data_IF_905377143412
#
_entry.id   IF_905377143412
#
_cell.length_a   1.000
_cell.length_b   1.000
_cell.length_c   1.000
_cell.angle_alpha   90.00
_cell.angle_beta   90.00
_cell.angle_gamma   90.00
#
_symmetry.space_group_name_H-M   'P 1'
#
loop_
_entity.id
_entity.type
_entity.pdbx_description
1 polymer ?
#
# COMPACT_ATOMS: atom_id res chain seq x y z
N UNK A 1 8.23 24.63 10.13
CA UNK A 1 7.52 23.57 8.53
C UNK A 1 7.37 25.00 7.63
N UNK A 2 8.60 24.98 6.58
CA UNK A 2 8.20 26.09 5.51
C UNK A 2 7.02 25.82 5.51
N UNK A 3 6.46 27.06 4.13
CA UNK A 3 5.34 26.94 3.23
C UNK A 3 5.41 27.86 1.83
N UNK A 4 5.71 26.57 0.89
CA UNK A 4 6.21 27.27 -0.39
C UNK A 4 4.20 27.16 -1.54
N UNK A 5 4.65 27.50 -2.77
CA UNK A 5 3.88 27.69 -3.64
C UNK A 5 3.97 27.09 -4.67
N UNK A 6 2.86 26.14 -5.41
CA UNK A 6 3.14 25.57 -6.29
C UNK A 6 2.05 26.23 -7.29
N UNK A 7 2.90 26.23 -9.20
CA UNK A 7 1.96 26.90 -9.86
C UNK A 7 1.16 25.70 -10.31
N UNK A 8 -0.69 26.04 -11.09
CA UNK A 8 -1.03 24.86 -11.32
C UNK A 8 -2.28 25.55 -12.30
N UNK A 9 -3.41 25.30 -12.67
CA UNK A 9 -4.23 25.88 -13.29
C UNK A 9 -5.19 26.27 -12.95
N UNK A 10 -6.08 27.21 -12.77
CA UNK A 10 -7.12 27.60 -12.29
C UNK A 10 -8.25 26.66 -11.99
N UNK A 11 -8.42 25.78 -12.96
CA UNK A 11 -9.72 24.33 -12.81
C UNK A 11 -8.96 23.25 -11.82
N UNK A 12 -7.81 22.97 -11.79
CA UNK A 12 -7.38 22.11 -10.84
C UNK A 12 -6.97 23.10 -9.51
N UNK A 13 -6.47 24.21 -9.30
CA UNK A 13 -6.82 24.48 -7.97
C UNK A 13 -8.60 24.71 -7.39
N UNK A 14 -9.56 25.31 -8.30
CA UNK A 14 -10.65 25.39 -7.50
C UNK A 14 -10.98 23.61 -8.29
N UNK A 15 -10.56 22.28 -8.58
CA UNK A 15 -11.34 21.46 -8.17
C UNK A 15 -10.59 21.03 -6.51
N UNK A 16 -9.36 21.41 -6.20
CA UNK A 16 -8.36 20.92 -5.09
C UNK A 16 -9.50 21.47 -3.68
N UNK A 17 -10.00 23.37 -4.02
CA UNK A 17 -10.51 23.84 -3.24
C UNK A 17 -12.21 23.42 -2.93
N UNK A 18 -12.55 22.84 -3.86
CA UNK A 18 -13.83 22.08 -3.85
C UNK A 18 -14.32 20.70 -3.59
N UNK A 19 -13.17 20.16 -3.41
CA UNK A 19 -12.78 18.71 -2.59
C UNK A 19 -12.62 18.88 -1.15
N UNK A 20 -11.35 19.76 -0.69
CA UNK A 20 -11.53 20.29 0.46
C UNK A 20 -12.78 20.95 1.25
N UNK A 21 -13.37 21.54 0.71
CA UNK A 21 -14.35 22.06 1.39
C UNK A 21 -15.08 21.09 1.87
N UNK A 22 -15.54 20.21 0.87
CA UNK A 22 -16.50 18.75 0.66
C UNK A 22 -15.83 18.05 1.77
N UNK A 23 -14.27 17.95 1.75
CA UNK A 23 -13.82 17.04 3.34
C UNK A 23 -13.75 17.93 4.48
N UNK A 24 -13.97 19.19 4.33
CA UNK A 24 -14.03 19.84 5.93
C UNK A 24 -12.47 20.24 6.28
N UNK A 25 -12.03 20.03 5.16
CA UNK A 25 -9.98 20.32 5.33
C UNK A 25 -9.64 21.62 4.72
N UNK A 26 -8.51 21.62 4.16
CA UNK A 26 -7.61 22.85 3.58
C UNK A 26 -7.02 22.16 2.78
N UNK A 27 -6.73 23.23 1.68
CA UNK A 27 -5.54 22.53 0.72
C UNK A 27 -4.70 21.83 0.96
N UNK A 28 -4.15 22.88 1.65
CA UNK A 28 -2.38 22.22 2.14
C UNK A 28 -2.55 20.82 2.53
N UNK A 29 -3.42 20.64 3.87
CA UNK A 29 -3.92 19.09 4.31
C UNK A 29 -4.60 18.35 3.40
N UNK A 30 -5.60 18.25 2.16
CA UNK A 30 -5.83 17.06 0.90
C UNK A 30 -4.08 17.12 0.44
N UNK A 31 -3.31 18.55 0.33
CA UNK A 31 -2.54 18.02 -0.78
C UNK A 31 -1.42 16.82 0.17
N UNK A 32 -1.21 17.12 1.50
CA UNK A 32 -0.33 16.28 2.26
C UNK A 32 -1.24 14.90 2.09
N UNK A 33 -2.34 15.20 2.88
CA UNK A 33 -2.38 13.30 2.36
C UNK A 33 -2.52 12.68 1.36
N UNK A 34 -2.95 13.49 0.13
CA UNK A 34 -2.73 12.57 -1.40
C UNK A 34 -1.22 12.21 -1.40
N UNK A 35 0.13 13.39 -0.87
CA UNK A 35 1.02 13.05 -1.29
C UNK A 35 1.44 11.53 -0.61
N UNK A 36 1.12 11.61 0.88
CA UNK A 36 1.36 10.50 1.44
C UNK A 36 0.94 9.54 0.86
N UNK A 37 0.30 9.28 0.21
CA UNK A 37 -1.28 8.12 -0.43
C UNK A 37 -0.08 7.48 -1.81
N UNK A 38 0.21 8.69 -2.74
CA UNK A 38 0.89 8.60 -4.12
C UNK A 38 1.94 7.75 -3.51
N UNK A 39 2.33 8.33 -2.93
CA UNK A 39 4.30 7.83 -1.82
C UNK A 39 4.06 6.16 -2.04
N UNK A 40 2.94 5.80 -0.92
CA UNK A 40 2.42 4.51 -0.54
C UNK A 40 2.42 3.86 -1.77
N UNK A 41 1.63 4.20 -2.74
CA UNK A 41 0.87 3.25 -3.72
C UNK A 41 1.93 3.45 -4.83
N UNK A 42 3.14 4.24 -4.77
CA UNK A 42 4.52 4.38 -6.18
C UNK A 42 5.30 2.98 -5.19
N UNK A 43 5.20 3.02 -3.62
CA UNK A 43 6.41 2.02 -3.64
C UNK A 43 5.72 0.48 -3.53
N UNK A 44 4.77 0.40 -3.51
CA UNK A 44 3.34 -1.10 -3.74
C UNK A 44 4.23 -1.34 -5.06
N UNK A 45 3.75 -0.52 -5.88
CA UNK A 45 3.81 -0.82 -7.11
C UNK A 45 5.37 -0.86 -8.03
N UNK A 46 6.40 -0.63 -7.29
CA UNK A 46 7.97 -0.47 -7.30
C UNK A 46 7.94 -1.99 -6.90
N UNK A 47 7.79 -2.51 -5.34
CA UNK A 47 7.65 -4.13 -5.01
C UNK A 47 7.00 -4.98 -5.92
N UNK A 48 5.77 -4.73 -6.22
CA UNK A 48 5.03 -5.42 -7.25
C UNK A 48 5.87 -5.75 -8.29
N UNK A 49 6.48 -5.04 -8.75
CA UNK A 49 7.36 -4.75 -10.09
C UNK A 49 8.13 -5.50 -9.96
N UNK A 50 9.10 -5.40 -9.07
CA UNK A 50 10.58 -6.04 -8.89
C UNK A 50 10.21 -7.78 -8.60
N UNK A 51 9.36 -7.88 -7.77
CA UNK A 51 8.75 -9.38 -7.82
C UNK A 51 7.93 -10.01 -8.91
N UNK A 52 7.52 -9.39 -9.90
CA UNK A 52 6.92 -10.20 -11.56
C UNK A 52 8.18 -10.33 -11.96
N UNK A 53 9.40 -9.30 -12.18
CA UNK A 53 10.41 -9.49 -12.53
C UNK A 53 11.23 -10.61 -12.01
N UNK A 54 11.26 -10.86 -10.46
CA UNK A 54 11.99 -12.15 -9.93
C UNK A 54 11.64 -13.10 -10.62
N UNK A 55 9.73 -13.47 -10.25
CA UNK A 55 9.25 -14.97 -10.84
C UNK A 55 9.56 -14.91 -12.08
N UNK A 56 9.74 -13.92 -12.91
CA UNK A 56 9.85 -14.12 -14.46
C UNK A 56 11.08 -14.66 -15.08
N UNK A 57 12.54 -13.89 -14.16
CA UNK A 57 13.64 -14.28 -14.35
C UNK A 57 14.12 -15.33 -14.19
N UNK A 58 13.54 -15.44 -12.31
CA UNK A 58 14.02 -17.14 -11.71
C UNK A 58 12.77 -17.77 -11.09
N UNK A 59 12.01 -18.61 -11.92
CA UNK A 59 11.13 -19.45 -11.28
C UNK A 59 11.11 -20.14 -10.41
N UNK A 60 12.28 -20.93 -10.01
CA UNK A 60 12.30 -21.80 -9.15
C UNK A 60 13.16 -21.09 -7.87
N UNK A 61 14.27 -19.46 -8.07
CA UNK A 61 13.99 -19.21 -6.70
C UNK A 61 12.58 -18.47 -6.04
N UNK A 62 11.70 -18.01 -7.23
CA UNK A 62 10.82 -17.13 -6.60
C UNK A 62 10.01 -18.00 -6.07
N UNK A 63 9.86 -19.74 -6.01
CA UNK A 63 8.93 -20.56 -5.83
C UNK A 63 9.58 -21.00 -4.62
N UNK A 64 11.10 -21.03 -4.27
CA UNK A 64 11.94 -21.14 -2.48
C UNK A 64 11.62 -20.17 -1.95
N UNK A 65 12.12 -18.74 -2.64
CA UNK A 65 11.27 -17.74 -1.52
C UNK A 65 9.91 -17.87 -1.02
N UNK A 66 8.99 -18.09 -1.81
CA UNK A 66 7.62 -18.15 -1.31
C UNK A 66 7.02 -19.60 -0.30
N UNK A 67 8.14 -20.38 -0.42
CA UNK A 67 8.37 -21.86 0.11
C UNK A 67 8.82 -21.08 1.42
N UNK A 68 10.11 -20.36 1.88
CA UNK A 68 10.93 -19.86 2.55
C UNK A 68 9.78 -19.02 3.58
N UNK A 69 8.73 -18.00 2.62
CA UNK A 69 7.91 -17.08 3.18
C UNK A 69 6.61 -17.74 4.46
N UNK A 70 6.36 -18.78 3.51
CA UNK A 70 5.38 -19.62 4.21
C UNK A 70 5.79 -20.65 5.19
N UNK A 71 7.44 -20.92 5.27
CA UNK A 71 7.59 -21.51 6.71
C UNK A 71 7.76 -20.78 7.93
N UNK A 72 7.79 -18.93 7.30
CA UNK A 72 8.22 -18.49 8.60
C UNK A 72 6.86 -18.42 9.02
N UNK A 73 5.76 -18.24 8.09
CA UNK A 73 4.61 -18.07 8.87
C UNK A 73 4.00 -18.87 9.63
N UNK A 74 3.98 -20.19 9.20
CA UNK A 74 3.98 -21.49 9.78
C UNK A 74 4.58 -21.82 11.73
N UNK A 75 6.04 -20.99 11.60
CA UNK A 75 7.01 -21.31 12.80
C UNK A 75 6.40 -19.74 13.49
N UNK A 76 5.86 -18.89 12.77
CA UNK A 76 5.80 -17.91 14.07
C UNK A 76 4.01 -17.37 14.06
N UNK A 77 3.15 -17.67 13.26
CA UNK A 77 1.83 -18.13 13.45
C UNK A 77 1.40 -18.92 14.73
N UNK A 78 1.78 -20.47 14.42
CA UNK A 78 1.72 -21.15 15.43
C UNK A 78 2.21 -21.31 16.83
N UNK A 79 3.05 -20.59 17.29
CA UNK A 79 4.00 -19.79 18.76
C UNK A 79 2.26 -19.15 18.76
N UNK A 80 1.34 -20.18 19.96
CA UNK A 80 0.31 -20.01 20.74
C UNK A 80 -1.51 -19.19 20.26
N UNK A 81 -1.44 -19.34 18.96
CA UNK A 81 -2.47 -19.34 17.92
C UNK A 81 -2.78 -20.35 17.19
N UNK A 82 -3.57 -20.90 16.89
CA UNK A 82 -4.26 -22.00 16.33
C UNK A 82 -4.35 -21.76 15.16
N UNK A 83 -4.75 -22.53 13.95
CA UNK A 83 -5.28 -22.12 12.46
C UNK A 83 -6.05 -21.22 12.38
N UNK A 84 -5.97 -20.00 11.75
CA UNK A 84 -6.87 -19.13 11.60
C UNK A 84 -8.03 -19.83 10.45
N UNK A 85 -7.75 -20.47 9.75
CA UNK A 85 -8.87 -21.02 9.11
C UNK A 85 -9.56 -22.17 9.81
N UNK A 86 -9.67 -22.60 11.06
CA UNK A 86 -10.24 -23.46 11.81
C UNK A 86 -10.74 -22.82 13.40
N UNK A 87 -9.96 -21.71 13.49
CA UNK A 87 -10.76 -20.23 14.52
C UNK A 87 -11.66 -19.67 13.95
N UNK A 88 -11.44 -19.06 12.34
CA UNK A 88 -12.41 -18.64 12.38
C UNK A 88 -12.98 -18.58 10.57
N UNK A 89 -13.90 -19.86 10.47
CA UNK A 89 -14.37 -20.39 9.08
C UNK A 89 -15.01 -19.53 8.04
N UNK A 90 -15.82 -18.66 9.27
CA UNK A 90 -16.85 -17.44 8.91
C UNK A 90 -16.02 -16.33 8.12
N UNK A 91 -14.49 -16.19 7.79
CA UNK A 91 -13.67 -15.16 7.62
C UNK A 91 -12.76 -16.33 6.23
N UNK A 92 -12.75 -17.87 5.94
CA UNK A 92 -11.97 -18.27 5.38
C UNK A 92 -12.77 -19.32 4.24
N UNK A 93 -14.36 -19.08 3.26
CA UNK A 93 -14.28 -19.68 2.78
C UNK A 93 -14.09 -20.63 1.90
#
# INVERSE_FOLDING_TARGET
MGRTTLSTTTEVRDRLARIARGRHTTVSDLLESVSTRLEREEALRRATESYRRFAEEDPAGFEAYLAEGRAWETATVVDGLGSARDEFPELNP
#
